data_IF_449270595611
#
_entry.id   IF_449270595611
#
_cell.length_a   1.000
_cell.length_b   1.000
_cell.length_c   1.000
_cell.angle_alpha   90.00
_cell.angle_beta   90.00
_cell.angle_gamma   90.00
#
_symmetry.space_group_name_H-M   'P 1'
#
loop_
_entity.id
_entity.type
_entity.pdbx_description
1 polymer ?
#
# COMPACT_ATOMS: atom_id res chain seq x y z
N UNK A 1 28.10 -1.05 -4.77
CA UNK A 1 26.71 -0.63 -5.25
C UNK A 1 26.42 -0.73 -3.44
N UNK A 2 25.78 -0.34 -3.32
CA UNK A 2 24.52 -0.73 -1.89
C UNK A 2 23.47 -1.47 -2.01
N UNK A 3 23.55 -2.70 -1.46
CA UNK A 3 22.48 -3.40 -1.45
C UNK A 3 21.11 -3.69 -0.33
N UNK A 4 20.16 -3.42 -0.84
CA UNK A 4 18.84 -2.83 -0.47
C UNK A 4 18.09 -4.39 -0.26
N UNK A 5 18.40 -5.80 0.29
CA UNK A 5 17.95 -6.71 0.57
C UNK A 5 16.18 -6.52 1.00
N UNK A 6 15.18 -7.52 0.69
CA UNK A 6 13.97 -7.53 1.25
C UNK A 6 13.36 -8.59 1.14
N UNK A 7 12.47 -9.13 1.53
CA UNK A 7 11.85 -10.38 0.97
C UNK A 7 10.98 -10.17 -0.22
N UNK A 8 10.49 -11.01 -1.19
CA UNK A 8 9.59 -10.46 -1.64
C UNK A 8 8.21 -10.18 -1.45
N UNK A 9 7.89 -11.10 -0.38
CA UNK A 9 6.61 -10.70 0.13
C UNK A 9 6.27 -9.65 1.09
N UNK A 10 7.81 -9.84 1.96
CA UNK A 10 7.62 -8.11 2.63
C UNK A 10 8.14 -6.58 1.50
N UNK A 11 8.16 -6.83 0.40
CA UNK A 11 8.33 -5.83 -0.64
C UNK A 11 7.12 -5.32 -1.14
N UNK A 12 6.37 -6.54 -1.63
CA UNK A 12 5.19 -6.40 -2.17
C UNK A 12 3.88 -6.24 -1.18
N UNK A 13 3.65 -6.52 0.37
CA UNK A 13 3.05 -5.93 1.01
C UNK A 13 3.01 -4.33 1.21
N UNK A 14 4.21 -3.95 1.04
CA UNK A 14 4.62 -2.55 1.53
C UNK A 14 4.16 -1.98 0.14
N UNK A 15 4.72 -2.32 -1.25
CA UNK A 15 4.49 -1.88 -2.58
C UNK A 15 2.34 -2.14 -2.43
N UNK A 16 1.60 -2.86 -1.86
CA UNK A 16 0.63 -2.87 -1.72
C UNK A 16 -0.35 -2.19 -1.17
N UNK A 17 0.26 -1.86 0.11
CA UNK A 17 -0.25 -0.79 0.78
C UNK A 17 0.15 0.49 0.88
N UNK A 18 1.48 0.75 0.87
CA UNK A 18 1.86 2.12 0.05
C UNK A 18 1.60 2.67 -0.93
N UNK A 19 1.29 2.29 -1.75
CA UNK A 19 0.48 2.56 -3.22
C UNK A 19 -1.03 3.14 -3.06
N UNK A 20 -1.61 2.16 -2.36
CA UNK A 20 -2.92 2.63 -2.18
C UNK A 20 -3.68 4.05 -2.47
N UNK A 21 -3.30 5.17 -2.10
CA UNK A 21 -3.29 6.26 -2.25
C UNK A 21 -3.62 6.26 -3.91
N UNK A 22 -2.24 6.52 -4.52
CA UNK A 22 -2.26 6.35 -6.20
C UNK A 22 -2.90 5.78 -6.99
N UNK A 23 -3.40 3.87 -6.09
CA UNK A 23 -4.23 3.37 -7.25
C UNK A 23 -5.70 3.69 -7.00
N UNK A 24 -6.43 4.48 -6.11
CA UNK A 24 -7.94 5.03 -5.70
C UNK A 24 -7.76 6.20 -6.51
N UNK A 25 -6.69 7.39 -6.74
CA UNK A 25 -6.55 8.61 -7.62
C UNK A 25 -7.15 8.17 -8.68
N UNK A 26 -8.09 9.38 -9.43
CA UNK A 26 -8.36 8.80 -11.18
C UNK A 26 -7.02 9.20 -11.59
N UNK A 27 -6.38 9.98 -10.78
CA UNK A 27 -5.04 10.33 -12.42
C UNK A 27 -4.10 9.57 -11.45
N UNK A 28 -4.10 8.15 -11.18
CA UNK A 28 -2.82 7.53 -11.05
C UNK A 28 -1.68 7.93 -10.49
N UNK A 29 -1.77 8.63 -9.01
CA UNK A 29 -0.65 9.46 -8.69
C UNK A 29 0.94 8.78 -8.62
N UNK A 30 1.61 9.33 -8.38
CA UNK A 30 3.09 8.56 -8.13
C UNK A 30 3.05 7.67 -6.88
N UNK A 31 3.81 6.88 -6.53
CA UNK A 31 4.62 6.02 -5.84
C UNK A 31 5.99 6.55 -5.32
N UNK A 32 6.15 6.86 -4.09
CA UNK A 32 7.49 6.97 -3.42
C UNK A 32 8.09 5.88 -2.60
N UNK A 33 9.86 5.68 -3.23
CA UNK A 33 9.89 4.69 -2.28
C UNK A 33 11.08 5.30 -2.07
N UNK A 34 11.44 5.22 -0.55
CA UNK A 34 12.78 5.56 0.26
C UNK A 34 13.11 4.95 1.44
N UNK A 35 14.83 4.33 1.19
CA UNK A 35 15.12 4.10 2.28
C UNK A 35 15.60 4.40 3.47
N UNK A 36 15.15 4.25 4.53
CA UNK A 36 15.14 5.03 6.09
C UNK A 36 16.68 4.35 6.21
N UNK A 37 16.94 4.57 7.22
CA UNK A 37 18.31 4.79 8.26
C UNK A 37 18.65 2.85 8.56
N UNK A 38 17.52 2.49 8.68
CA UNK A 38 17.48 1.26 9.56
C UNK A 38 17.37 0.09 8.29
N UNK A 39 17.80 0.67 7.20
CA UNK A 39 17.24 -0.22 5.82
C UNK A 39 15.81 -0.83 5.78
N UNK A 40 14.87 -0.23 6.08
CA UNK A 40 13.88 -0.23 5.92
C UNK A 40 13.49 0.58 4.56
N UNK A 41 12.48 -0.27 4.04
CA UNK A 41 11.99 0.58 2.55
C UNK A 41 10.67 1.17 2.47
N UNK A 42 10.34 2.30 2.87
CA UNK A 42 9.20 3.24 3.04
C UNK A 42 8.40 3.23 1.63
N UNK A 43 7.19 2.80 1.73
CA UNK A 43 6.07 3.33 0.34
C UNK A 43 5.20 3.88 0.92
N UNK A 44 5.09 5.17 -0.29
CA UNK A 44 4.41 6.31 0.12
C UNK A 44 3.62 6.55 -1.39
N UNK A 45 2.40 6.97 -1.44
CA UNK A 45 1.56 7.76 -2.22
C UNK A 45 0.22 8.33 -1.62
N UNK A 46 0.34 9.91 -1.86
CA UNK A 46 -0.41 10.61 -1.67
C UNK A 46 -0.98 11.02 -2.70
N UNK A 47 -2.58 11.66 -2.58
CA UNK A 47 -3.06 12.13 -3.15
C UNK A 47 -4.04 13.46 -2.72
N UNK A 48 -4.46 14.66 -2.88
CA UNK A 48 -5.10 14.95 -1.81
C UNK A 48 -4.99 15.53 -0.19
N UNK A 49 -6.21 14.57 0.23
CA UNK A 49 -6.00 15.11 1.98
C UNK A 49 -6.27 12.99 2.22
N UNK A 50 -6.05 12.19 1.25
CA UNK A 50 -5.31 10.77 1.13
C UNK A 50 -3.91 10.50 1.18
N UNK A 51 -3.87 9.16 2.00
CA UNK A 51 -2.42 9.03 1.73
C UNK A 51 -2.44 7.39 2.38
N UNK A 52 -1.21 7.11 1.86
CA UNK A 52 -0.74 5.18 2.45
C UNK A 52 0.42 5.50 2.27
N UNK A 53 1.26 4.80 3.78
CA UNK A 53 2.47 4.88 3.93
C UNK A 53 2.29 3.45 4.11
N UNK A 54 4.04 2.24 3.50
CA UNK A 54 4.09 1.42 4.56
C UNK A 54 5.69 0.31 4.17
N UNK A 55 5.65 0.02 5.34
CA UNK A 55 7.30 -0.18 5.14
C UNK A 55 7.83 -2.16 4.86
N UNK A 56 8.85 -2.04 4.54
CA UNK A 56 9.31 -3.32 3.87
C UNK A 56 10.42 -3.46 5.23
N UNK A 57 10.69 -4.24 5.46
CA UNK A 57 11.80 -4.74 6.84
C UNK A 57 13.11 -5.35 5.57
N UNK A 58 13.80 -5.08 5.82
CA UNK A 58 14.95 -5.63 5.16
C UNK A 58 15.37 -6.80 6.35
N UNK A 59 16.21 -7.77 5.27
CA UNK A 59 16.32 -8.99 5.81
C UNK A 59 18.10 -9.10 6.22
N UNK A 60 18.49 -7.55 6.24
CA UNK A 60 20.12 -7.65 6.62
C UNK A 60 20.18 -5.94 7.38
N UNK A 61 20.88 -5.92 8.43
CA UNK A 61 20.85 -4.45 8.75
C UNK A 61 22.02 -3.54 7.77
N UNK A 62 21.71 -2.43 7.63
CA UNK A 62 22.24 -1.46 7.16
C UNK A 62 23.43 -2.11 7.37
N UNK A 63 24.92 -2.02 7.16
CA UNK A 63 26.24 -1.22 7.51
C UNK A 63 25.62 0.34 7.75
N UNK A 64 26.63 1.28 8.30
CA UNK A 64 26.20 2.48 8.78
C UNK A 64 26.74 3.65 7.75
N UNK A 65 27.66 2.69 7.08
CA UNK A 65 27.78 3.48 5.52
C UNK A 65 27.32 3.17 4.10
N UNK A 66 26.12 2.64 4.00
CA UNK A 66 25.32 2.57 3.05
C UNK A 66 24.52 3.85 2.59
N UNK A 67 24.79 4.77 1.68
CA UNK A 67 24.10 5.89 1.62
C UNK A 67 23.09 5.27 0.43
N UNK A 68 21.59 6.00 0.88
CA UNK A 68 20.39 5.50 0.96
C UNK A 68 20.38 5.71 -0.86
N UNK A 69 19.48 4.90 -0.96
CA UNK A 69 18.98 4.67 -2.70
C UNK A 69 18.33 6.47 -2.63
N UNK A 70 19.07 6.88 -4.09
CA UNK A 70 18.22 7.96 -4.66
C UNK A 70 17.18 8.24 -4.32
N UNK A 71 16.31 9.36 -4.26
CA UNK A 71 14.76 9.24 -4.48
C UNK A 71 14.50 8.56 -5.75
N UNK A 72 13.26 7.54 -5.07
CA UNK A 72 12.71 7.07 -6.47
C UNK A 72 11.19 6.99 -6.36
N UNK A 73 10.60 7.34 -7.46
CA UNK A 73 9.38 7.40 -7.96
C UNK A 73 9.39 7.20 -8.95
N UNK A 74 8.03 5.78 -8.88
CA UNK A 74 7.79 5.02 -10.06
C UNK A 74 6.27 5.15 -10.45
N UNK A 75 5.75 5.07 -11.45
CA UNK A 75 4.09 5.41 -11.81
C UNK A 75 3.31 4.07 -10.89
N UNK A 76 2.21 3.95 -10.58
CA UNK A 76 1.35 2.73 -10.13
C UNK A 76 1.15 2.28 -11.17
N UNK A 77 1.40 2.02 -12.46
CA UNK A 77 1.21 0.64 -13.23
C UNK A 77 2.70 0.18 -13.20
N UNK A 78 3.39 0.96 -13.35
CA UNK A 78 5.36 -0.27 -12.34
C UNK A 78 4.96 -1.11 -11.46
N UNK A 79 4.22 0.15 -10.68
CA UNK A 79 4.10 -1.13 -9.71
C UNK A 79 3.30 -1.81 -9.34
N UNK A 80 2.40 -2.04 -9.55
CA UNK A 80 1.13 -3.16 -10.37
C UNK A 80 1.89 -4.04 -11.05
N UNK A 81 3.18 -3.84 -12.28
CA UNK A 81 4.08 -5.11 -12.85
C UNK A 81 4.76 -5.33 -11.69
N UNK A 82 5.72 -4.47 -11.03
CA UNK A 82 6.55 -5.57 -9.96
C UNK A 82 5.43 -6.53 -9.09
N UNK A 83 4.70 -5.81 -8.70
CA UNK A 83 3.61 -6.45 -7.52
C UNK A 83 3.79 -7.62 -8.39
N UNK A 84 3.37 -7.78 -9.68
CA UNK A 84 3.06 -9.27 -10.32
C UNK A 84 4.18 -10.13 -10.20
N UNK A 85 5.15 -9.62 -10.97
CA UNK A 85 6.45 -10.34 -10.90
C UNK A 85 7.05 -10.96 -9.50
N UNK A 86 6.79 -9.82 -8.39
CA UNK A 86 6.80 -10.71 -7.29
C UNK A 86 5.55 -12.02 -7.10
N UNK A 87 4.65 -11.86 -7.35
CA UNK A 87 3.72 -12.89 -6.65
C UNK A 87 4.36 -13.81 -7.81
N UNK A 88 4.88 -14.28 -9.08
CA UNK A 88 5.20 -14.92 -9.73
C UNK A 88 6.38 -15.69 -9.24
N UNK A 89 7.08 -15.13 -7.87
CA UNK A 89 8.28 -16.16 -7.36
C UNK A 89 7.82 -17.23 -6.40
N UNK A 90 8.82 -18.12 -6.47
CA UNK A 90 7.88 -19.36 -5.66
C UNK A 90 7.75 -19.37 -4.54
N UNK A 91 8.52 -19.10 -3.85
CA UNK A 91 8.15 -18.06 -2.73
C UNK A 91 8.47 -16.52 -2.05
N UNK A 92 7.65 -16.49 -1.21
CA UNK A 92 7.53 -15.19 -0.47
C UNK A 92 8.66 -14.52 0.25
N UNK A 93 9.53 -15.15 1.01
CA UNK A 93 11.01 -14.97 1.35
C UNK A 93 12.23 -15.10 0.65
N UNK A 94 11.60 -15.44 -1.02
CA UNK A 94 12.80 -14.74 -2.05
C UNK A 94 13.38 -13.60 -1.97
N UNK A 95 15.11 -13.37 -1.74
CA UNK A 95 15.41 -12.27 -1.30
C UNK A 95 15.24 -11.47 -3.07
N UNK A 96 14.99 -10.11 -2.98
CA UNK A 96 15.15 -9.56 -3.67
C UNK A 96 15.69 -8.01 -3.65
N UNK A 97 16.72 -7.65 -4.25
CA UNK A 97 17.91 -6.84 -3.86
C UNK A 97 17.12 -5.44 -4.96
N UNK A 98 17.15 -4.16 -4.08
CA UNK A 98 16.35 -3.06 -4.92
C UNK A 98 18.02 -1.89 -5.11
N UNK A 99 17.81 -1.47 -6.48
CA UNK A 99 19.00 -0.75 -6.68
C UNK A 99 18.15 0.46 -7.25
N UNK A 100 18.87 1.71 -7.30
CA UNK A 100 18.41 3.07 -8.11
C UNK A 100 19.07 3.70 -8.76
N UNK A 101 19.09 4.14 -9.96
CA UNK A 101 19.89 5.63 -10.34
C UNK A 101 18.92 6.83 -10.60
N UNK A 102 19.43 7.66 -10.95
CA UNK A 102 18.57 8.98 -11.08
C UNK A 102 17.63 8.56 -12.24
N UNK A 103 17.67 7.91 -13.10
CA UNK A 103 16.99 7.18 -14.45
C UNK A 103 16.14 5.86 -13.97
N UNK A 104 16.73 5.18 -13.35
CA UNK A 104 16.30 3.92 -13.35
C UNK A 104 16.23 3.08 -12.08
N UNK A 105 14.95 2.08 -11.82
CA UNK A 105 15.12 1.32 -10.49
C UNK A 105 14.96 0.25 -10.97
N UNK A 106 16.00 -0.69 -10.43
CA UNK A 106 16.37 -1.82 -10.84
C UNK A 106 16.03 -2.76 -9.50
N UNK A 107 15.25 -4.04 -9.76
CA UNK A 107 14.93 -4.92 -8.70
C UNK A 107 15.20 -6.55 -9.39
N UNK A 108 16.32 -7.30 -8.56
CA UNK A 108 17.16 -7.78 -8.72
C UNK A 108 16.49 -9.51 -8.13
N UNK A 109 16.37 -10.67 -8.66
CA UNK A 109 16.19 -11.80 -7.39
C UNK A 109 17.85 -12.15 -7.09
N UNK A 110 18.14 -12.12 -5.86
CA UNK A 110 19.25 -12.23 -5.44
C UNK A 110 19.32 -13.98 -5.70
N UNK A 111 20.63 -14.17 -5.93
CA UNK A 111 21.22 -15.68 -7.06
C UNK A 111 20.44 -15.87 -7.80
N UNK A 112 19.35 -15.46 -8.60
CA UNK A 112 18.88 -15.64 -9.67
C UNK A 112 19.14 -15.23 -11.21
N UNK A 113 18.44 -14.96 -11.94
CA UNK A 113 18.48 -14.46 -13.57
C UNK A 113 17.48 -13.34 -13.53
N UNK A 114 16.11 -13.28 -12.82
CA UNK A 114 15.16 -12.52 -13.40
C UNK A 114 16.10 -10.99 -12.57
N UNK A 115 15.64 -9.81 -13.28
CA UNK A 115 15.93 -8.53 -13.10
C UNK A 115 14.64 -7.99 -14.05
N UNK A 116 13.92 -7.04 -12.99
CA UNK A 116 13.25 -6.23 -13.57
C UNK A 116 13.27 -4.62 -13.49
N UNK A 117 13.26 -3.99 -14.21
CA UNK A 117 13.58 -2.36 -14.44
C UNK A 117 12.61 -1.56 -15.01
N UNK A 118 12.58 -0.68 -14.53
CA UNK A 118 11.54 0.54 -14.42
C UNK A 118 11.77 2.10 -14.24
N UNK A 119 11.29 2.74 -14.84
CA UNK A 119 12.06 4.22 -15.37
C UNK A 119 11.41 4.75 -13.77
N UNK A 120 12.83 5.76 -13.20
CA UNK A 120 12.46 6.61 -12.21
C UNK A 120 12.08 7.84 -12.48
N UNK A 121 11.02 8.15 -12.24
CA UNK A 121 10.23 9.77 -12.49
C UNK A 121 10.67 10.49 -11.15
N UNK A 122 11.48 10.41 -10.58
CA UNK A 122 11.95 11.32 -9.38
C UNK A 122 12.60 12.72 -10.24
N UNK A 123 12.03 13.74 -10.24
CA UNK A 123 12.37 14.72 -10.62
C UNK A 123 13.21 15.37 -9.84
N UNK A 124 14.61 16.32 -10.19
CA UNK A 124 15.26 17.31 -8.73
C UNK A 124 14.52 17.95 -8.43
N UNK A 125 14.48 18.24 -6.95
CA UNK A 125 13.84 18.93 -5.86
C UNK A 125 12.33 18.57 -5.92
N UNK A 126 11.57 17.67 -6.23
CA UNK A 126 10.16 16.97 -6.19
C UNK A 126 10.74 16.18 -4.43
N UNK A 127 10.21 17.10 -3.62
CA UNK A 127 10.04 16.58 -1.88
C UNK A 127 8.90 14.81 -2.12
N UNK A 128 9.45 14.43 -1.34
CA UNK A 128 8.32 12.92 -0.77
C UNK A 128 7.37 13.48 -0.06
N UNK A 129 6.35 12.88 -0.02
CA UNK A 129 4.98 13.75 0.23
C UNK A 129 5.14 13.63 1.87
N UNK A 130 4.89 14.71 2.94
CA UNK A 130 5.09 14.82 3.91
C UNK A 130 3.53 13.83 4.58
N UNK A 131 4.26 12.78 5.13
CA UNK A 131 3.12 11.62 5.94
C UNK A 131 2.74 12.12 7.41
N UNK A 132 1.57 11.91 7.93
CA UNK A 132 1.20 12.06 8.95
C UNK A 132 2.14 10.72 9.79
N UNK A 133 2.13 11.13 10.84
CA UNK A 133 2.72 9.75 11.37
C UNK A 133 1.43 9.03 12.03
N UNK A 134 1.64 7.58 12.23
CA UNK A 134 0.77 6.45 12.40
C UNK A 134 -0.05 6.95 14.36
N UNK A 135 -0.92 7.21 14.13
CA UNK A 135 -1.56 7.31 16.04
C UNK A 135 -0.64 6.14 16.65
N UNK A 136 -0.30 6.51 17.97
CA UNK A 136 0.38 5.32 18.91
C UNK A 136 -0.48 4.54 19.62
N UNK A 137 0.08 3.79 19.94
CA UNK A 137 -0.51 2.80 21.11
C UNK A 137 -1.27 4.07 22.04
N UNK A 138 -2.65 3.35 22.72
CA UNK A 138 -3.45 4.17 23.36
C UNK A 138 -3.64 5.72 23.01
N UNK A 139 -3.57 6.08 22.09
CA UNK A 139 -4.22 7.17 21.20
C UNK A 139 -5.78 7.13 21.54
N UNK A 140 -6.55 7.73 22.06
CA UNK A 140 -7.79 7.98 21.51
C UNK A 140 -8.42 8.14 20.16
N UNK A 141 -8.92 7.20 19.59
CA UNK A 141 -9.38 7.59 18.28
C UNK A 141 -10.50 8.43 17.69
N UNK A 142 -11.25 8.91 17.11
CA UNK A 142 -12.49 9.36 16.72
C UNK A 142 -12.90 8.09 16.40
N UNK A 143 -14.55 8.33 16.62
CA UNK A 143 -15.72 7.18 16.29
C UNK A 143 -15.88 7.44 14.74
N UNK A 144 -16.00 5.88 14.08
CA UNK A 144 -16.61 5.86 12.62
C UNK A 144 -18.05 6.45 12.66
N UNK A 145 -18.23 7.03 11.75
CA UNK A 145 -19.87 7.13 11.34
C UNK A 145 -20.65 5.62 11.40
N UNK A 146 -21.78 5.55 11.51
CA UNK A 146 -22.32 4.28 11.36
C UNK A 146 -22.10 3.75 10.33
N UNK A 147 -22.52 4.06 9.46
CA UNK A 147 -22.15 3.31 8.00
C UNK A 147 -21.28 3.86 7.11
N UNK A 148 -20.54 2.99 6.62
CA UNK A 148 -19.31 3.40 5.68
C UNK A 148 -19.20 2.47 4.62
N UNK A 149 -19.12 2.91 3.62
CA UNK A 149 -18.53 2.43 2.14
C UNK A 149 -16.96 2.28 1.90
N UNK A 150 -16.37 0.91 2.42
CA UNK A 150 -15.07 1.29 2.01
C UNK A 150 -14.66 0.89 0.63
N UNK A 151 -13.20 1.25 0.18
CA UNK A 151 -13.12 1.24 -0.77
C UNK A 151 -12.26 -0.06 -1.18
N UNK A 152 -12.93 -1.51 -1.99
CA UNK A 152 -12.73 -2.64 -2.27
C UNK A 152 -11.16 -3.02 -2.00
N UNK A 153 -9.90 -2.12 -2.59
CA UNK A 153 -8.52 -2.09 -2.39
C UNK A 153 -7.83 -1.68 -1.47
N UNK A 154 -8.87 -0.99 -0.27
CA UNK A 154 -8.45 -1.18 0.74
C UNK A 154 -8.68 -2.25 1.98
N UNK A 155 -10.04 -2.93 1.52
CA UNK A 155 -10.31 -3.64 2.10
C UNK A 155 -9.13 -5.45 1.69
N UNK A 156 -8.48 -5.06 0.55
CA UNK A 156 -7.81 -6.02 0.44
C UNK A 156 -6.69 -5.64 1.01
N UNK A 157 -6.35 -4.52 1.00
CA UNK A 157 -5.09 -4.17 1.99
C UNK A 157 -5.34 -4.59 3.21
N UNK A 158 -6.05 -4.38 4.35
CA UNK A 158 -6.46 -4.81 5.29
C UNK A 158 -6.69 -6.41 5.15
N UNK A 159 -7.39 -7.04 4.79
CA UNK A 159 -7.46 -8.08 4.47
C UNK A 159 -6.34 -9.15 4.65
N UNK A 160 -5.30 -8.72 3.40
CA UNK A 160 -4.08 -9.34 3.44
C UNK A 160 -2.22 -9.11 4.01
N UNK A 161 -2.82 -7.95 4.90
CA UNK A 161 -1.41 -7.78 5.62
C UNK A 161 -1.41 -8.95 6.58
N UNK A 162 -2.24 -9.64 7.37
CA UNK A 162 -2.31 -10.61 8.41
C UNK A 162 -1.19 -12.00 7.25
N UNK A 163 -1.31 -11.94 6.38
CA UNK A 163 -0.88 -12.94 6.01
C UNK A 163 0.79 -13.18 5.38
N UNK A 164 1.21 -12.18 5.42
CA UNK A 164 2.70 -11.73 5.05
C UNK A 164 3.40 -11.26 6.03
N UNK A 165 3.35 -11.15 7.25
CA UNK A 165 4.42 -11.14 8.43
C UNK A 165 4.10 -12.55 9.30
N UNK A 166 3.87 -13.36 8.47
CA UNK A 166 3.95 -15.03 9.58
C UNK A 166 3.00 -14.75 10.65
N UNK A 167 2.47 -13.71 11.14
CA UNK A 167 1.36 -13.21 12.20
C UNK A 167 0.25 -13.81 11.94
N UNK A 168 -0.54 -14.72 12.32
CA UNK A 168 -2.19 -14.89 12.32
C UNK A 168 -2.64 -13.78 12.15
N UNK A 169 -2.58 -12.64 13.54
CA UNK A 169 -3.10 -11.42 14.11
C UNK A 169 -2.17 -10.50 14.20
N UNK A 170 -2.57 -9.61 12.40
CA UNK A 170 -2.14 -7.84 12.81
C UNK A 170 -3.30 -7.17 13.35
N UNK A 171 -3.00 -6.14 13.96
CA UNK A 171 -4.03 -5.62 15.10
C UNK A 171 -3.94 -4.45 13.65
N UNK A 172 -5.27 -4.30 12.91
CA UNK A 172 -6.00 -3.32 12.33
C UNK A 172 -6.90 -2.34 12.97
N UNK A 173 -6.88 -1.03 12.45
CA UNK A 173 -7.65 -0.01 13.21
C UNK A 173 -7.96 0.47 11.96
N UNK A 174 -9.54 0.71 12.38
CA UNK A 174 -10.14 2.23 10.98
C UNK A 174 -10.89 3.10 12.50
N UNK A 175 -10.48 4.28 12.05
CA UNK A 175 -11.38 5.53 12.51
C UNK A 175 -11.67 6.73 11.56
N UNK A 176 -12.37 7.66 12.19
CA UNK A 176 -12.38 8.67 11.59
C UNK A 176 -11.56 9.42 11.83
N UNK A 177 -11.43 10.73 10.37
CA UNK A 177 -10.71 11.96 10.87
C UNK A 177 -11.66 13.00 11.43
N UNK A 178 -11.01 13.92 12.26
CA UNK A 178 -11.79 14.86 12.69
C UNK A 178 -11.41 16.04 11.68
N UNK A 179 -12.94 16.63 11.98
CA UNK A 179 -13.10 17.18 10.41
C UNK A 179 -13.57 16.98 9.57
N UNK A 180 -13.58 15.75 8.88
CA UNK A 180 -13.90 14.95 7.61
C UNK A 180 -14.62 13.87 7.91
N UNK A 181 -16.10 13.81 7.28
CA UNK A 181 -17.07 13.01 7.18
C UNK A 181 -16.62 11.50 6.06
N UNK A 182 -16.15 12.31 4.71
CA UNK A 182 -15.84 11.30 3.75
C UNK A 182 -14.35 10.78 4.06
N UNK A 183 -13.45 10.84 5.40
CA UNK A 183 -11.96 10.04 5.11
C UNK A 183 -12.27 9.60 6.80
N UNK A 184 -11.52 8.34 6.15
CA UNK A 184 -11.00 7.72 7.49
C UNK A 184 -9.65 7.41 7.32
N UNK A 185 -9.06 7.12 8.86
CA UNK A 185 -7.75 6.71 9.10
C UNK A 185 -7.58 4.98 8.87
N UNK A 186 -6.68 4.53 8.82
CA UNK A 186 -6.67 3.05 9.22
C UNK A 186 -5.08 2.85 9.19
N UNK A 187 -4.77 1.79 10.59
CA UNK A 187 -3.30 1.26 10.34
C UNK A 187 -3.32 -0.03 10.42
N UNK A 188 -2.69 -1.01 10.10
CA UNK A 188 -2.20 -2.40 10.16
C UNK A 188 -0.69 -2.58 10.99
N UNK A 189 -1.39 -2.78 12.23
CA UNK A 189 0.11 -3.17 12.93
C UNK A 189 0.99 -2.02 13.13
N UNK A 190 2.23 -1.44 12.75
CA UNK A 190 3.50 -0.64 12.60
C UNK A 190 3.73 -0.64 11.28
N UNK A 191 3.76 -1.19 10.67
CA UNK A 191 4.18 -1.43 9.29
C UNK A 191 3.30 -0.61 7.93
N UNK A 192 1.98 -0.70 8.08
CA UNK A 192 1.37 0.46 7.52
C UNK A 192 0.00 1.11 7.77
N UNK A 193 -0.27 2.29 7.65
CA UNK A 193 -1.11 3.17 7.86
C UNK A 193 -1.30 3.83 6.94
N UNK A 194 -2.67 5.03 6.62
CA UNK A 194 -2.98 6.05 5.95
C UNK A 194 -4.33 6.57 6.10
N UNK A 195 -5.17 7.41 5.16
CA UNK A 195 -5.87 7.73 5.11
C UNK A 195 -6.95 7.39 3.44
N UNK A 196 -7.93 7.19 3.54
CA UNK A 196 -8.63 6.90 2.33
C UNK A 196 -10.20 7.57 2.50
N UNK A 197 -10.77 8.19 1.57
CA UNK A 197 -11.55 8.10 0.76
C UNK A 197 -12.66 6.76 1.20
N UNK A 198 -13.81 7.53 1.86
CA UNK A 198 -14.98 7.12 1.66
C UNK A 198 -16.18 7.40 1.18
N UNK A 199 -17.27 6.57 0.78
CA UNK A 199 -18.26 6.70 0.31
C UNK A 199 -19.59 6.90 1.98
N UNK A 200 -20.27 7.76 2.27
CA UNK A 200 -21.14 8.02 3.26
C UNK A 200 -21.88 7.20 2.57
N UNK A 201 -22.54 6.70 3.49
CA UNK A 201 -23.82 5.71 3.04
C UNK A 201 -25.23 6.50 3.79
N UNK A 202 -24.91 7.69 3.66
CA UNK A 202 -26.11 8.21 4.53
C UNK A 202 -27.28 8.36 2.70
N UNK A 203 -28.46 7.78 3.77
CA UNK A 203 -29.31 7.43 2.93
C UNK A 203 -29.41 5.97 2.49
N UNK A 204 -28.80 4.83 3.16
CA UNK A 204 -28.65 3.86 2.84
C UNK A 204 -29.30 2.88 3.80
N UNK A 205 -31.14 3.31 3.93
CA UNK A 205 -31.87 2.75 4.72
C UNK A 205 -32.25 1.18 4.45
N UNK A 206 -32.19 0.28 5.57
CA UNK A 206 -32.22 -1.17 5.59
C UNK A 206 -32.93 -1.67 4.13
N UNK A 207 -33.71 -0.83 4.26
CA UNK A 207 -34.66 -0.70 2.62
C UNK A 207 -34.40 -0.78 1.22
N UNK A 208 -33.32 0.15 1.31
CA UNK A 208 -32.68 0.66 0.40
C UNK A 208 -31.34 -0.68 0.05
N UNK A 209 -31.07 -1.09 1.19
CA UNK A 209 -29.95 -1.64 1.44
C UNK A 209 -30.83 -3.76 0.75
N UNK A 210 -31.51 -3.60 1.06
CA UNK A 210 -33.01 -5.29 0.65
C UNK A 210 -33.31 -4.58 -0.65
N UNK A 211 -33.09 -3.50 -1.30
CA UNK A 211 -33.73 -3.41 -2.73
C UNK A 211 -32.48 -3.49 -3.45
N UNK A 212 -31.22 -3.20 -3.26
CA UNK A 212 -29.75 -3.27 -4.02
C UNK A 212 -29.65 -4.66 -4.07
N UNK A 213 -29.29 -5.41 -2.45
CA UNK A 213 -29.71 -6.56 -2.70
C UNK A 213 -30.68 -7.96 -3.44
N UNK A 214 -31.53 -7.48 -3.44
CA UNK A 214 -33.05 -7.98 -4.40
C UNK A 214 -32.34 -7.77 -5.96
N UNK A 215 -31.91 -7.17 -6.12
CA UNK A 215 -31.40 -6.31 -7.84
C UNK A 215 -30.37 -6.91 -8.65
N UNK A 216 -29.31 -7.46 -6.99
CA UNK A 216 -28.21 -7.91 -7.43
C UNK A 216 -28.54 -9.57 -7.60
N UNK A 217 -29.13 -10.10 -6.82
CA UNK A 217 -29.58 -11.33 -6.96
C UNK A 217 -30.45 -11.40 -8.16
N UNK A 218 -31.47 -10.76 -8.86
CA UNK A 218 -31.65 -10.67 -9.98
C UNK A 218 -31.46 -10.62 -11.33
N UNK A 219 -29.84 -9.91 -10.94
CA UNK A 219 -29.04 -9.68 -12.26
C UNK A 219 -28.42 -11.19 -12.14
N UNK A 220 -27.91 -11.71 -10.92
CA UNK A 220 -26.97 -12.83 -10.66
C UNK A 220 -28.04 -14.24 -11.54
N UNK A 221 -29.40 -13.74 -11.59
CA UNK A 221 -30.21 -15.27 -11.83
C UNK A 221 -30.65 -15.04 -13.37
N UNK A 222 -30.45 -13.77 -14.20
CA UNK A 222 -30.35 -13.36 -15.55
C UNK A 222 -29.25 -13.96 -16.21
N UNK A 223 -28.03 -14.67 -15.70
CA UNK A 223 -26.99 -15.12 -15.74
C UNK A 223 -27.08 -16.56 -17.23
N UNK A 224 -27.01 -16.27 -17.86
CA UNK A 224 -27.39 -17.87 -18.85
C UNK A 224 -26.41 -18.84 -18.08
N UNK A 225 -27.27 -19.88 -17.90
CA UNK A 225 -26.70 -21.78 -17.14
C UNK A 225 -25.53 -22.16 -18.37
N UNK A 226 -24.40 -21.83 -18.43
CA UNK A 226 -23.98 -23.03 -19.39
C UNK A 226 -23.99 -23.67 -19.42
#
# INVERSE_FOLDING_TARGET
MSKHIYSAGSLRAALRAGSLAARVSPNRGPVHLEVLPENALRVISAHEDAYACAYADSDRPAPAALAGLPPVVLCVLDVSQLMRHLDALPLPETPVNVTATADRVHVDVVGGRERWTFANLAAPGVPTPAIPQAPGPGVELPALPATLGLPGLLMDVLSGGGRLHGTRYLRQRIHGVPGALDLIGWSIGTWAHGRAYVAPLDGYTPAARDAAALADRDSLAALPTA
#
